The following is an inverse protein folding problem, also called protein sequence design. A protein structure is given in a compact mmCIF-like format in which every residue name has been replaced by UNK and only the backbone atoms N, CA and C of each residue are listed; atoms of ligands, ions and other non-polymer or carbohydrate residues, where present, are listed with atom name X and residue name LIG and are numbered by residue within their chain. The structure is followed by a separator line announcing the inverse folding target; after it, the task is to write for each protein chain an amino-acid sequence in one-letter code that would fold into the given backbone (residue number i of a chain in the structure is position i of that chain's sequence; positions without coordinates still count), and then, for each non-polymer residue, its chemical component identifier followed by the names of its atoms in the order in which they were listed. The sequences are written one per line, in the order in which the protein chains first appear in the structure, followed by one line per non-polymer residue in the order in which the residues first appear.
data_IF_832609863224
#
_entry.id   IF_832609863224
#
_cell.length_a   1.000
_cell.length_b   1.000
_cell.length_c   1.000
_cell.angle_alpha   90.00
_cell.angle_beta   90.00
_cell.angle_gamma   90.00
#
_symmetry.space_group_name_H-M   'P 1'
#
loop_
_entity.id
_entity.type
_entity.pdbx_description
1 polymer ?
#
# COMPACT_ATOMS: atom_id res chain seq x y z
N UNK A 1 4.07 12.05 -15.17
CA UNK A 1 3.86 10.75 -14.81
C UNK A 1 3.18 10.75 -12.81
N UNK A 2 1.85 10.66 -12.37
CA UNK A 2 1.76 10.48 -10.95
C UNK A 2 1.80 9.04 -10.40
N UNK A 3 2.69 9.61 -9.16
CA UNK A 3 2.68 8.13 -8.46
C UNK A 3 2.32 8.00 -6.74
N UNK A 4 1.46 6.89 -6.29
CA UNK A 4 0.78 7.04 -5.07
C UNK A 4 2.09 6.31 -4.45
N UNK A 5 2.68 6.96 -3.64
CA UNK A 5 3.49 5.89 -2.23
C UNK A 5 2.61 5.81 -1.11
N UNK A 6 3.07 4.26 -0.69
CA UNK A 6 1.95 3.58 0.31
C UNK A 6 2.97 2.97 1.41
N UNK A 7 3.12 3.18 2.58
CA UNK A 7 3.58 2.87 3.94
C UNK A 7 2.51 1.84 4.32
N UNK A 8 2.61 0.65 4.55
CA UNK A 8 1.68 -0.15 4.77
C UNK A 8 2.01 -0.30 6.51
N UNK A 9 3.33 -0.20 7.41
CA UNK A 9 3.98 -0.46 7.98
C UNK A 9 3.99 0.18 8.92
N UNK A 10 4.59 0.31 10.28
CA UNK A 10 4.27 1.08 11.33
C UNK A 10 4.45 2.51 11.13
N UNK A 11 3.51 3.61 11.28
CA UNK A 11 3.55 5.02 11.11
C UNK A 11 2.94 5.00 9.75
N UNK A 12 2.14 4.17 9.32
CA UNK A 12 1.36 4.01 8.19
C UNK A 12 1.02 5.43 7.21
N UNK A 13 1.19 5.89 6.15
CA UNK A 13 0.83 6.68 5.82
C UNK A 13 0.66 6.46 3.79
N UNK A 14 0.28 7.48 3.10
CA UNK A 14 0.56 7.69 1.74
C UNK A 14 1.37 9.34 1.28
N UNK A 15 1.62 9.21 0.26
CA UNK A 15 2.19 10.35 -0.71
C UNK A 15 1.83 9.98 -1.86
N UNK A 16 1.32 11.50 -2.58
CA UNK A 16 1.71 11.71 -4.17
C UNK A 16 2.82 12.34 -4.89
N UNK A 17 3.62 11.95 -5.45
CA UNK A 17 4.69 12.12 -6.73
C UNK A 17 3.68 12.84 -7.13
N UNK A 18 4.24 13.92 -8.54
CA UNK A 18 4.05 14.65 -9.60
C UNK A 18 5.46 15.09 -10.57
N UNK A 19 5.58 14.10 -11.57
CA UNK A 19 6.94 14.83 -12.76
C UNK A 19 7.69 14.95 -11.85
N UNK A 20 8.52 14.73 -10.98
CA UNK A 20 9.43 15.07 -10.17
C UNK A 20 9.05 15.51 -8.60
N UNK A 21 8.21 16.06 -8.58
CA UNK A 21 7.68 16.67 -7.14
C UNK A 21 6.93 16.05 -6.30
N UNK A 22 7.04 15.75 -4.69
CA UNK A 22 5.70 15.36 -4.04
C UNK A 22 5.30 16.69 -4.07
N UNK A 23 3.81 15.98 -4.16
CA UNK A 23 2.76 17.32 -3.86
C UNK A 23 2.28 17.10 -2.49
N UNK A 24 2.32 16.06 -1.53
CA UNK A 24 1.54 16.16 -0.70
C UNK A 24 1.96 14.81 0.24
N UNK A 25 2.07 14.53 1.13
CA UNK A 25 3.12 13.07 2.21
C UNK A 25 1.75 13.73 3.67
N UNK A 26 1.58 12.41 3.96
CA UNK A 26 0.47 12.62 5.07
C UNK A 26 0.45 11.26 5.99
N UNK A 27 0.36 11.07 6.91
CA UNK A 27 0.84 9.84 7.84
C UNK A 27 -0.69 9.80 8.52
N UNK A 28 -1.43 8.33 8.71
CA UNK A 28 -2.62 7.99 9.01
C UNK A 28 -2.98 8.62 10.10
N UNK A 29 -1.71 8.77 11.24
CA UNK A 29 -2.19 9.07 12.40
C UNK A 29 -2.66 10.69 13.03
N UNK A 30 -2.38 11.25 11.21
CA UNK A 30 -2.68 12.86 11.55
C UNK A 30 -4.57 13.12 10.93
N UNK A 31 -4.74 12.08 10.71
CA UNK A 31 -6.47 12.05 10.42
C UNK A 31 -6.91 11.50 11.43
N UNK A 32 -6.31 9.83 12.00
CA UNK A 32 -7.02 8.97 12.77
C UNK A 32 -6.82 9.47 14.40
N UNK A 33 -6.30 10.12 14.74
CA UNK A 33 -5.11 10.59 15.96
C UNK A 33 -4.66 9.38 17.07
N UNK A 34 -4.61 8.43 16.23
CA UNK A 34 -3.95 7.52 16.90
C UNK A 34 -2.53 7.36 16.74
N UNK A 35 -1.98 7.36 17.62
CA UNK A 35 -0.13 7.33 17.19
C UNK A 35 -0.22 5.82 17.04
N UNK A 36 1.37 5.60 16.31
CA UNK A 36 1.72 4.69 15.97
C UNK A 36 0.52 3.65 15.03
N UNK A 37 -0.12 4.34 14.42
CA UNK A 37 -1.33 3.67 13.40
C UNK A 37 -0.28 2.84 12.75
N UNK A 38 -0.75 1.86 12.42
CA UNK A 38 -0.48 0.53 11.25
C UNK A 38 -1.10 0.10 10.18
N UNK A 39 -0.74 -0.37 8.89
CA UNK A 39 -1.78 -0.68 8.29
C UNK A 39 -1.75 -0.52 7.06
N UNK A 40 -2.96 -0.77 6.36
CA UNK A 40 -3.36 0.14 5.34
C UNK A 40 -3.63 1.21 5.44
N UNK A 41 -3.17 2.82 4.65
CA UNK A 41 -3.12 3.83 5.24
C UNK A 41 -4.42 4.91 3.92
N UNK A 42 -6.04 4.10 4.65
CA UNK A 42 -7.09 4.26 3.62
C UNK A 42 -7.12 5.66 3.76
N UNK A 43 -7.02 6.67 4.89
CA UNK A 43 -7.60 7.53 5.01
C UNK A 43 -6.51 8.38 4.30
N UNK A 44 -5.26 8.03 4.71
CA UNK A 44 -4.14 9.11 3.95
C UNK A 44 -4.23 8.82 2.28
N UNK A 45 -4.38 7.89 1.83
CA UNK A 45 -4.61 7.91 0.86
C UNK A 45 -5.85 8.63 -0.04
N UNK A 46 -7.18 8.52 0.46
CA UNK A 46 -7.91 9.35 0.38
C UNK A 46 -7.85 11.14 0.16
N UNK A 47 -6.85 11.31 1.09
CA UNK A 47 -6.68 12.45 1.65
C UNK A 47 -5.55 13.39 0.39
N UNK A 48 -4.80 12.17 0.29
CA UNK A 48 -4.12 12.79 -1.23
C UNK A 48 -4.68 12.88 -2.77
N UNK A 49 -5.38 12.15 -2.68
CA UNK A 49 -6.37 12.18 -3.45
C UNK A 49 -7.01 12.89 -3.75
N UNK A 50 -7.81 13.60 -2.72
CA UNK A 50 -8.88 14.84 -2.57
C UNK A 50 -8.07 15.75 -2.95
N UNK A 51 -6.44 15.93 -2.44
CA UNK A 51 -5.68 17.67 -2.12
C UNK A 51 -5.56 17.88 -3.10
N UNK A 52 -5.17 16.87 -4.67
CA UNK A 52 -4.80 17.17 -5.93
C UNK A 52 -6.28 16.88 -6.65
N UNK A 53 -6.82 16.67 -6.24
CA UNK A 53 -8.21 16.89 -6.96
C UNK A 53 -8.55 15.35 -8.26
N UNK A 54 -8.04 14.39 -7.61
CA UNK A 54 -7.36 13.33 -9.17
C UNK A 54 -8.36 11.99 -8.27
N UNK A 55 -8.64 11.17 -9.64
CA UNK A 55 -9.25 9.75 -9.30
C UNK A 55 -8.04 8.93 -9.40
N UNK A 56 -8.48 7.78 -9.13
CA UNK A 56 -7.58 6.72 -8.50
C UNK A 56 -7.02 6.15 -10.27
N UNK A 57 -7.92 6.64 -11.37
CA UNK A 57 -7.98 6.23 -12.68
C UNK A 57 -6.81 6.84 -12.79
N UNK A 58 -6.43 8.04 -12.06
CA UNK A 58 -4.77 9.04 -13.12
C UNK A 58 -4.00 8.75 -12.55
N UNK A 59 -3.82 7.33 -11.74
CA UNK A 59 -2.72 7.12 -11.02
C UNK A 59 -1.29 6.39 -11.85
N UNK A 60 -0.78 6.84 -12.48
CA UNK A 60 0.38 5.80 -12.95
C UNK A 60 0.67 4.62 -12.45
N UNK A 61 1.16 4.74 -11.07
CA UNK A 61 1.83 4.00 -10.57
C UNK A 61 1.82 3.95 -9.07
N UNK A 62 2.05 2.83 -8.39
CA UNK A 62 2.25 2.69 -6.78
C UNK A 62 3.58 2.09 -6.47
N UNK A 63 4.03 3.17 -5.77
CA UNK A 63 5.30 2.62 -4.80
C UNK A 63 5.05 2.17 -3.41
N UNK A 64 5.53 1.01 -3.13
CA UNK A 64 5.35 0.34 -1.57
C UNK A 64 6.25 0.49 -1.15
N UNK A 65 6.71 1.03 -0.04
CA UNK A 65 7.79 1.20 1.25
C UNK A 65 7.35 0.47 2.24
N UNK A 66 8.00 -0.84 2.20
CA UNK A 66 7.72 -1.59 3.94
C UNK A 66 9.03 -2.06 4.46
N UNK A 67 9.55 -1.47 5.23
CA UNK A 67 11.11 -2.10 5.65
C UNK A 67 10.43 -2.82 7.15
N UNK A 68 9.31 -2.23 7.85
CA UNK A 68 9.21 -3.35 9.23
C UNK A 68 7.27 -3.68 7.83
N UNK A 69 7.46 -5.31 7.69
CA UNK A 69 5.76 -5.36 7.33
C UNK A 69 4.83 -5.64 8.56
N UNK A 70 3.76 -5.22 8.57
CA UNK A 70 2.55 -6.03 9.21
C UNK A 70 2.52 -7.44 9.18
N UNK A 71 2.62 -7.93 10.97
CA UNK A 71 2.24 -8.98 11.37
C UNK A 71 2.01 -9.88 10.07
N UNK A 72 0.90 -9.91 9.50
CA UNK A 72 0.39 -10.34 8.69
C UNK A 72 1.47 -10.95 7.25
N UNK A 73 2.09 -10.00 7.17
CA UNK A 73 3.30 -10.22 6.23
C UNK A 73 4.45 -10.97 6.46
N UNK A 74 4.81 -10.98 7.63
CA UNK A 74 5.83 -11.54 8.30
C UNK A 74 5.44 -13.76 8.50
N UNK A 75 4.07 -13.50 7.89
CA UNK A 75 3.53 -14.89 8.24
C UNK A 75 3.77 -15.44 6.67
N UNK A 76 4.70 -14.73 5.33
CA UNK A 76 4.59 -15.17 4.29
C UNK A 76 6.04 -15.25 4.12
N UNK A 77 6.80 -16.46 3.57
CA UNK A 77 7.73 -16.14 3.17
C UNK A 77 8.56 -15.63 2.24
N UNK A 78 8.05 -13.85 2.10
CA UNK A 78 8.36 -13.30 0.95
C UNK A 78 9.73 -13.03 0.51
N UNK A 79 10.43 -12.66 1.38
CA UNK A 79 12.06 -12.30 0.91
C UNK A 79 13.10 -13.84 0.76
N UNK A 80 12.44 -14.81 0.86
CA UNK A 80 12.86 -15.98 0.62
C UNK A 80 12.50 -16.91 -0.51
N UNK A 81 11.26 -16.73 -0.64
CA UNK A 81 10.71 -17.95 -1.50
C UNK A 81 9.93 -16.85 -2.52
N UNK A 82 9.90 -15.50 -2.82
CA UNK A 82 9.13 -14.67 -3.73
C UNK A 82 9.93 -14.93 -5.32
N UNK A 83 9.53 -15.47 -6.20
CA UNK A 83 9.93 -15.31 -7.77
C UNK A 83 8.88 -13.90 -7.99
N UNK A 84 9.19 -13.63 -9.33
CA UNK A 84 8.97 -12.68 -10.02
C UNK A 84 7.29 -12.20 -9.95
N UNK A 85 6.91 -13.89 -10.30
CA UNK A 85 5.48 -13.89 -10.60
C UNK A 85 4.95 -13.90 -9.46
N UNK A 86 5.21 -13.73 -8.03
CA UNK A 86 4.86 -13.24 -7.41
C UNK A 86 4.20 -12.24 -6.36
N UNK A 87 5.09 -11.49 -7.14
CA UNK A 87 4.96 -9.82 -6.85
C UNK A 87 4.25 -9.20 -8.13
N UNK A 88 4.39 -9.70 -9.31
CA UNK A 88 3.28 -9.67 -10.16
C UNK A 88 1.85 -10.21 -9.57
N UNK A 89 2.12 -11.13 -8.93
CA UNK A 89 0.65 -12.04 -8.46
C UNK A 89 0.22 -10.67 -7.57
N UNK A 90 1.05 -10.24 -6.23
CA UNK A 90 0.85 -9.49 -5.39
C UNK A 90 0.19 -8.08 -6.24
N UNK A 91 0.93 -7.88 -6.78
CA UNK A 91 0.15 -5.95 -7.45
C UNK A 91 -1.16 -6.56 -8.29
N UNK A 92 -1.44 -7.35 -9.19
CA UNK A 92 -2.65 -7.20 -9.67
C UNK A 92 -3.69 -8.20 -9.07
N UNK A 93 -3.58 -8.68 -7.56
CA UNK A 93 -4.74 -9.46 -7.25
C UNK A 93 -4.43 -9.23 -5.54
N UNK A 94 -3.42 -8.41 -4.95
CA UNK A 94 -4.04 -7.96 -3.65
C UNK A 94 -3.75 -6.29 -3.97
N UNK A 95 -2.69 -5.49 -4.62
CA UNK A 95 -2.36 -3.82 -4.04
C UNK A 95 -4.00 -3.52 -5.46
N UNK A 96 -3.89 -3.91 -6.41
CA UNK A 96 -4.78 -3.09 -7.66
C UNK A 96 -6.00 -3.66 -6.98
N UNK A 97 -6.86 -4.41 -6.77
CA UNK A 97 -8.15 -4.45 -6.05
C UNK A 97 -8.24 -3.24 -5.00
N UNK A 98 -7.47 -3.40 -4.46
CA UNK A 98 -7.85 -2.65 -3.22
C UNK A 98 -7.45 -1.26 -3.36
N UNK A 99 -6.53 -0.77 -4.14
CA UNK A 99 -6.74 0.84 -4.17
C UNK A 99 -7.43 1.06 -5.96
N UNK A 100 -7.97 0.36 -6.46
CA UNK A 100 -8.05 0.96 -7.50
C UNK A 100 -10.09 0.74 -7.81
N UNK A 101 -10.08 -0.68 -7.46
CA UNK A 101 -11.71 -1.25 -7.05
C UNK A 101 -12.28 -1.32 -5.47
N UNK A 102 -11.49 -0.58 -4.70
CA UNK A 102 -12.18 -0.42 -3.16
C UNK A 102 -12.32 -2.12 -2.89
N UNK A 103 -11.81 -3.31 -2.97
CA UNK A 103 -12.13 -4.73 -2.39
C UNK A 103 -11.54 -4.93 -1.63
N UNK A 104 -11.89 -5.73 -0.80
CA UNK A 104 -11.41 -6.50 0.40
C UNK A 104 -10.49 -7.74 0.12
N UNK A 105 -9.06 -7.93 0.08
CA UNK A 105 -8.72 -9.12 -0.55
C UNK A 105 -7.28 -9.21 1.24
N UNK A 106 -8.07 -10.84 1.06
CA UNK A 106 -6.78 -11.11 2.11
C UNK A 106 -5.51 -11.62 1.55
N UNK A 107 -4.47 -10.80 2.32
CA UNK A 107 -2.89 -11.59 1.42
C UNK A 107 -2.58 -13.01 1.87
N UNK A 108 -2.94 -13.35 2.87
CA UNK A 108 -2.47 -14.69 3.65
C UNK A 108 -3.26 -15.62 2.97
N UNK A 109 -4.51 -15.00 1.75
CA UNK A 109 -5.09 -15.97 0.95
C UNK A 109 -4.90 -15.89 -0.39
N UNK A 110 -4.19 -15.20 -1.22
CA UNK A 110 -3.18 -14.96 -2.51
C UNK A 110 -2.06 -16.12 -1.67
N UNK A 111 -1.14 -15.96 -0.81
CA UNK A 111 0.05 -16.78 -0.71
C UNK A 111 -0.19 -17.87 0.93
N UNK A 112 -1.42 -18.42 0.50
CA UNK A 112 -1.48 -19.98 1.17
C UNK A 112 -0.30 -20.66 0.90
N UNK A 113 -0.12 -21.22 -0.04
CA UNK A 113 1.58 -22.11 -0.01
C UNK A 113 3.11 -21.13 0.15
N UNK A 114 3.09 -20.22 1.12
CA UNK A 114 4.31 -19.44 1.25
C UNK A 114 4.05 -19.14 2.82
N UNK A 115 3.30 -19.34 3.27
CA UNK A 115 2.68 -19.01 4.86
C UNK A 115 3.90 -20.05 5.63
N UNK A 116 4.47 -19.18 6.59
CA UNK A 116 5.23 -19.37 7.90
C UNK A 116 4.13 -20.93 8.56
N UNK A 117 4.66 -21.88 8.68
CA UNK A 117 3.91 -23.08 9.73
C UNK A 117 4.55 -22.63 11.20
#
# INVERSE_FOLDING_TARGET
MIILGIHDGHNCGASLFKDGQILIAISEERITRKKNEYGYPEKSINRCLEFIKIRTSQIDAIAVSTKFLPPKYFMVKRNTTFKIEDYLKEQNKYWYPKIYQNKKVSYLSLFKDKVLN
#
